data_IF_214631532708
#
_entry.id   IF_214631532708
#
_cell.length_a   1.000
_cell.length_b   1.000
_cell.length_c   1.000
_cell.angle_alpha   90.00
_cell.angle_beta   90.00
_cell.angle_gamma   90.00
#
_symmetry.space_group_name_H-M   'P 1'
#
loop_
_entity.id
_entity.type
_entity.pdbx_description
1 polymer ?
#
# COMPACT_ATOMS: atom_id res chain seq x y z
N UNK A 1 -0.43 -20.08 -7.31
CA UNK A 1 -0.74 -20.08 -5.88
C UNK A 1 -1.79 -18.81 -6.06
N UNK A 2 -3.16 -19.33 -5.90
CA UNK A 2 -4.11 -18.77 -5.60
C UNK A 2 -3.76 -18.13 -4.30
N UNK A 3 -4.11 -16.63 -4.22
CA UNK A 3 -4.34 -15.85 -2.65
C UNK A 3 -5.55 -15.82 -1.97
N UNK A 4 -6.68 -17.18 -2.56
CA UNK A 4 -7.88 -17.09 -1.86
C UNK A 4 -8.15 -18.07 -2.15
N UNK A 5 -8.77 -19.43 -1.01
CA UNK A 5 -9.13 -20.69 -1.63
C UNK A 5 -10.88 -20.62 -0.30
N UNK A 6 -11.36 -21.22 -0.84
CA UNK A 6 -12.43 -21.59 0.06
C UNK A 6 -12.51 -22.95 0.62
N UNK A 7 -12.75 -22.87 2.08
CA UNK A 7 -12.63 -24.12 2.70
C UNK A 7 -13.85 -23.90 3.58
N UNK A 8 -15.23 -25.20 4.04
CA UNK A 8 -16.02 -25.38 5.09
C UNK A 8 -16.26 -24.43 5.51
N UNK A 9 -17.28 -23.09 4.93
CA UNK A 9 -17.92 -22.11 5.32
C UNK A 9 -17.39 -21.06 4.85
N UNK A 10 -15.88 -21.07 4.95
CA UNK A 10 -14.95 -19.70 5.21
C UNK A 10 -13.90 -19.58 3.99
N UNK A 11 -13.74 -18.43 3.95
CA UNK A 11 -12.61 -17.80 2.77
C UNK A 11 -10.94 -17.69 3.26
N UNK A 12 -10.96 -18.29 2.87
CA UNK A 12 -8.75 -17.96 3.31
C UNK A 12 -7.86 -17.27 2.84
N UNK A 13 -7.01 -16.78 2.83
CA UNK A 13 -6.62 -15.63 1.92
C UNK A 13 -4.82 -16.06 2.80
N UNK A 14 -3.98 -15.59 1.78
CA UNK A 14 -2.87 -15.48 1.99
C UNK A 14 -2.00 -13.97 1.97
N UNK A 15 -1.67 -13.45 2.79
CA UNK A 15 -1.24 -12.38 3.51
C UNK A 15 0.43 -12.09 3.70
N UNK A 16 1.14 -11.54 3.24
CA UNK A 16 2.51 -11.57 3.15
C UNK A 16 3.10 -10.28 3.95
N UNK A 17 3.16 -9.83 5.20
CA UNK A 17 3.80 -8.66 5.54
C UNK A 17 5.32 -8.64 6.07
N UNK A 18 5.75 -7.50 5.64
CA UNK A 18 7.52 -7.49 4.97
C UNK A 18 7.74 -5.77 5.18
N UNK A 19 8.70 -5.83 5.53
CA UNK A 19 9.62 -4.60 5.49
C UNK A 19 10.24 -3.98 4.22
N UNK A 20 10.86 -5.28 2.75
CA UNK A 20 11.16 -5.00 1.63
C UNK A 20 10.19 -5.31 0.67
N UNK A 21 9.51 -6.24 1.21
CA UNK A 21 8.24 -6.33 -0.15
C UNK A 21 6.84 -7.44 1.18
N UNK A 22 6.14 -7.31 0.30
CA UNK A 22 4.83 -7.87 0.88
C UNK A 22 3.89 -7.40 -0.24
N UNK A 23 3.00 -8.66 0.37
CA UNK A 23 1.08 -8.50 -0.15
C UNK A 23 0.10 -8.11 0.97
N UNK A 24 0.22 -6.82 0.46
CA UNK A 24 -1.29 -6.32 1.56
C UNK A 24 -2.63 -6.52 1.04
N UNK A 25 -3.70 -7.54 1.77
CA UNK A 25 -4.81 -7.60 1.12
C UNK A 25 -6.09 -6.34 1.73
N UNK A 26 -6.39 -5.82 0.84
CA UNK A 26 -7.79 -5.02 0.94
C UNK A 26 -9.05 -4.99 0.60
N UNK A 27 -10.26 -5.10 1.06
CA UNK A 27 -11.29 -4.82 0.38
C UNK A 27 -11.89 -3.36 0.33
N UNK A 28 -12.64 -3.50 -1.05
CA UNK A 28 -13.10 -2.02 -1.24
C UNK A 28 -14.46 -2.35 -0.84
N UNK A 29 -14.85 -0.69 0.36
CA UNK A 29 -16.38 -0.48 0.55
C UNK A 29 -16.47 0.78 0.76
N UNK A 30 -17.75 1.04 0.29
CA UNK A 30 -18.35 2.19 0.36
C UNK A 30 -17.30 3.68 -0.34
N UNK A 31 -16.26 2.66 -1.40
CA UNK A 31 -15.12 3.58 -1.95
C UNK A 31 -13.83 3.76 -0.95
N UNK A 32 -13.73 3.30 -0.18
CA UNK A 32 -12.90 3.01 0.63
C UNK A 32 -11.85 1.45 0.75
N UNK A 33 -10.38 1.73 0.74
CA UNK A 33 -9.98 0.39 0.86
C UNK A 33 -9.95 0.18 2.08
N UNK A 34 -10.20 -0.67 2.82
CA UNK A 34 -10.18 -1.60 4.24
C UNK A 34 -8.90 -3.07 4.12
N UNK A 35 -8.38 -2.71 5.17
CA UNK A 35 -7.48 -3.84 5.01
C UNK A 35 -8.36 -4.86 5.38
N UNK A 36 -7.98 -5.94 4.45
CA UNK A 36 -9.39 -7.59 4.90
C UNK A 36 -8.84 -7.91 6.16
N UNK A 37 -7.91 -7.83 6.85
CA UNK A 37 -7.74 -8.15 8.07
C UNK A 37 -8.30 -7.43 9.56
N UNK A 38 -9.12 -6.55 9.32
CA UNK A 38 -10.01 -6.06 10.15
C UNK A 38 -11.39 -6.44 10.01
N UNK A 39 -11.65 -7.28 8.54
CA UNK A 39 -13.16 -8.02 8.56
C UNK A 39 -13.04 -9.20 9.07
N UNK A 40 -12.17 -10.03 9.68
CA UNK A 40 -11.91 -11.40 9.96
C UNK A 40 -10.93 -11.60 10.74
N UNK A 41 -10.49 -12.89 10.85
CA UNK A 41 -9.18 -13.74 11.66
C UNK A 41 -8.04 -13.53 11.01
N UNK A 42 -7.04 -13.08 11.56
CA UNK A 42 -5.49 -13.01 11.28
C UNK A 42 -4.82 -13.84 11.68
N UNK A 43 -4.76 -14.90 11.17
CA UNK A 43 -3.51 -16.15 12.11
C UNK A 43 -2.11 -15.93 11.77
N UNK A 44 -1.43 -15.86 12.24
CA UNK A 44 -0.03 -16.01 11.77
C UNK A 44 0.57 -17.66 11.44
N UNK A 45 0.40 -17.82 10.45
CA UNK A 45 1.05 -19.10 10.35
C UNK A 45 2.76 -19.64 9.79
N UNK A 46 3.70 -18.17 9.27
CA UNK A 46 4.89 -18.91 9.31
C UNK A 46 5.90 -17.33 9.61
N UNK A 47 6.61 -17.60 10.10
CA UNK A 47 8.12 -16.25 10.00
C UNK A 47 9.09 -17.09 9.49
N UNK A 48 9.47 -16.23 8.33
CA UNK A 48 11.21 -16.85 7.85
C UNK A 48 11.53 -15.68 6.86
N UNK A 49 13.02 -15.28 7.11
CA UNK A 49 13.52 -14.65 6.06
C UNK A 49 13.43 -12.93 6.11
N UNK A 50 12.27 -12.46 7.58
CA UNK A 50 12.09 -10.83 7.68
C UNK A 50 10.81 -11.31 7.05
N UNK A 51 10.31 -11.55 6.38
CA UNK A 51 8.51 -11.87 5.94
C UNK A 51 7.59 -12.63 6.97
N UNK A 52 6.27 -12.16 7.50
CA UNK A 52 5.25 -12.76 8.11
C UNK A 52 4.47 -12.81 7.34
N UNK A 53 3.97 -14.60 6.94
CA UNK A 53 2.39 -14.62 6.17
C UNK A 53 1.18 -14.71 7.73
N UNK A 54 0.76 -14.74 6.89
CA UNK A 54 -1.04 -14.54 7.33
C UNK A 54 -2.05 -14.78 6.93
N UNK A 55 -2.63 -16.08 7.41
CA UNK A 55 -3.77 -16.36 6.90
C UNK A 55 -4.76 -15.49 7.13
N UNK A 56 -5.59 -15.09 6.74
CA UNK A 56 -6.82 -14.42 6.92
C UNK A 56 -8.21 -14.70 6.29
N UNK A 57 -8.90 -14.92 7.70
CA UNK A 57 -10.48 -16.12 7.36
C UNK A 57 -11.63 -15.05 7.21
N UNK A 58 -12.44 -15.25 6.35
CA UNK A 58 -13.45 -14.08 6.39
C UNK A 58 -14.64 -15.17 6.17
N UNK A 59 -15.87 -15.05 6.99
CA UNK A 59 -17.20 -16.27 6.21
C UNK A 59 -17.58 -16.11 5.57
N UNK A 60 -18.31 -16.87 4.39
CA UNK A 60 -18.61 -17.40 3.35
C UNK A 60 -19.45 -16.24 2.47
N UNK A 61 -20.30 -15.74 3.37
CA UNK A 61 -21.29 -15.20 3.36
C UNK A 61 -21.07 -14.04 2.89
N UNK A 62 -19.47 -13.56 3.07
CA UNK A 62 -19.09 -12.10 2.68
C UNK A 62 -19.30 -12.02 1.02
N UNK A 63 -18.78 -13.47 0.27
CA UNK A 63 -18.77 -13.31 -0.86
C UNK A 63 -19.74 -13.79 -1.74
N UNK A 64 -21.05 -13.80 -0.77
CA UNK A 64 -22.27 -14.20 -1.75
C UNK A 64 -22.60 -13.08 -2.62
N UNK A 65 -22.09 -11.55 -2.41
CA UNK A 65 -22.38 -10.82 -3.55
C UNK A 65 -20.68 -10.47 -3.83
N UNK A 66 -20.82 -10.17 -5.37
CA UNK A 66 -19.22 -9.57 -5.80
C UNK A 66 -18.39 -8.98 -4.64
N UNK A 67 -17.29 -9.43 -4.27
CA UNK A 67 -16.46 -8.57 -3.40
C UNK A 67 -15.02 -8.36 -4.43
N UNK A 68 -14.46 -6.77 -4.27
CA UNK A 68 -13.33 -6.71 -4.92
C UNK A 68 -12.34 -6.41 -3.84
N UNK A 69 -11.20 -7.19 -4.03
CA UNK A 69 -10.01 -7.41 -3.35
C UNK A 69 -8.92 -6.73 -4.05
N UNK A 70 -8.04 -5.44 -3.60
CA UNK A 70 -6.51 -5.33 -4.02
C UNK A 70 -5.64 -5.56 -3.03
N UNK A 71 -4.63 -6.32 -3.90
CA UNK A 71 -3.78 -6.97 -3.11
C UNK A 71 -2.19 -6.02 -4.21
N UNK A 72 -2.12 -4.92 -2.09
CA UNK A 72 -1.19 -4.13 -2.74
C UNK A 72 0.36 -4.71 -2.10
N UNK A 73 1.46 -4.17 -2.80
CA UNK A 73 2.61 -4.17 -2.30
C UNK A 73 3.92 -3.83 -3.14
N UNK A 74 4.94 -4.36 -2.76
CA UNK A 74 6.39 -4.13 -3.33
C UNK A 74 7.32 -5.15 -3.37
N UNK A 75 7.34 -5.11 -4.42
CA UNK A 75 8.72 -6.41 -4.40
C UNK A 75 9.63 -5.98 -4.04
N UNK A 76 11.06 -7.19 -4.11
CA UNK A 76 11.83 -6.77 -3.52
C UNK A 76 12.89 -5.79 -3.68
N UNK A 77 12.56 -5.32 -5.00
CA UNK A 77 13.36 -4.45 -5.48
C UNK A 77 13.37 -2.63 -5.38
N UNK A 78 11.38 -2.96 -4.38
CA UNK A 78 11.08 -1.84 -3.80
C UNK A 78 9.54 -1.12 -5.30
N UNK A 79 9.35 -1.69 -6.39
CA UNK A 79 8.41 -1.33 -7.25
C UNK A 79 7.50 -1.70 -6.79
N UNK A 80 6.19 -0.84 -6.24
CA UNK A 80 4.95 -1.20 -6.29
C UNK A 80 3.95 -1.57 -7.18
N UNK A 81 3.40 -2.70 -7.07
CA UNK A 81 2.66 -3.93 -7.93
C UNK A 81 1.65 -4.25 -7.50
N UNK A 82 0.52 -3.40 -7.50
CA UNK A 82 -1.13 -3.34 -7.19
C UNK A 82 -1.86 -4.26 -7.94
N UNK A 83 -2.66 -5.53 -7.37
CA UNK A 83 -3.34 -5.96 -8.46
C UNK A 83 -4.90 -5.93 -7.76
N UNK A 84 -5.68 -6.50 -8.59
CA UNK A 84 -7.33 -5.96 -8.49
C UNK A 84 -7.80 -7.48 -8.46
N UNK A 85 -9.06 -8.04 -7.70
CA UNK A 85 -9.22 -8.67 -8.07
C UNK A 85 -11.27 -8.90 -7.79
N UNK A 86 -11.90 -9.76 -8.12
CA UNK A 86 -13.37 -9.80 -8.44
C UNK A 86 -13.37 -10.75 -7.43
N UNK A 87 -13.59 -10.76 -6.69
CA UNK A 87 -14.17 -12.14 -5.95
C UNK A 87 -16.14 -12.80 -5.55
N UNK A 88 -16.09 -13.99 -5.88
CA UNK A 88 -17.89 -14.13 -5.85
C UNK A 88 -17.84 -15.61 -5.95
N UNK A 89 -19.06 -16.59 -4.83
CA UNK A 89 -19.06 -17.43 -4.90
C UNK A 89 -20.57 -18.05 -5.53
N UNK A 90 -19.84 -18.86 -7.07
CA UNK A 90 -20.78 -19.10 -7.84
C UNK A 90 -20.87 -20.83 -7.67
N UNK A 91 -22.45 -21.60 -7.41
CA UNK A 91 -22.53 -22.94 -7.39
C UNK A 91 -21.79 -23.87 -6.15
N UNK A 92 -21.31 -22.55 -5.20
CA UNK A 92 -20.35 -23.37 -4.39
C UNK A 92 -18.79 -23.37 -4.32
N UNK A 93 -18.45 -23.15 -5.43
CA UNK A 93 -17.05 -23.12 -5.65
C UNK A 93 -17.16 -21.26 -5.69
N UNK A 94 -15.56 -20.53 -5.34
CA UNK A 94 -14.80 -19.44 -5.25
C UNK A 94 -14.36 -19.08 -6.56
N UNK A 95 -14.99 -18.08 -7.12
CA UNK A 95 -14.83 -17.61 -8.26
C UNK A 95 -13.95 -16.52 -8.22
N UNK A 96 -12.74 -16.16 -8.37
CA UNK A 96 -11.66 -15.26 -9.07
C UNK A 96 -11.39 -14.89 -9.95
N UNK A 97 -11.54 -13.49 -10.40
CA UNK A 97 -11.23 -13.24 -11.73
C UNK A 97 -10.40 -11.92 -10.91
N UNK A 98 -9.05 -11.43 -12.24
CA UNK A 98 -8.39 -11.01 -11.77
C UNK A 98 -8.31 -9.55 -13.02
N UNK A 99 -8.48 -8.33 -12.36
CA UNK A 99 -8.89 -7.10 -13.17
C UNK A 99 -7.52 -6.89 -14.02
N UNK A 100 -7.63 -6.11 -15.21
CA UNK A 100 -6.16 -6.00 -15.92
C UNK A 100 -6.23 -4.65 -15.38
N UNK A 101 -4.46 -4.42 -15.03
CA UNK A 101 -4.16 -3.04 -14.78
C UNK A 101 -4.61 -1.67 -15.74
N UNK A 102 -4.91 -1.22 -16.81
CA UNK A 102 -5.55 -0.90 -17.46
C UNK A 102 -6.89 -0.48 -17.40
N UNK A 103 -7.32 -1.32 -16.77
CA UNK A 103 -8.97 -0.98 -16.16
C UNK A 103 -9.40 -0.22 -15.08
N UNK A 104 -8.46 0.03 -14.30
CA UNK A 104 -8.29 0.79 -12.78
C UNK A 104 -7.56 1.64 -12.49
N UNK A 105 -7.19 2.68 -11.65
CA UNK A 105 -6.70 3.67 -11.21
C UNK A 105 -6.84 3.14 -9.87
N UNK A 106 -5.78 3.41 -9.49
CA UNK A 106 -5.57 2.99 -7.45
C UNK A 106 -5.97 4.39 -7.22
N UNK A 107 -5.53 5.42 -7.30
CA UNK A 107 -5.71 6.70 -7.11
C UNK A 107 -6.85 7.55 -6.70
N UNK A 108 -7.98 6.58 -7.69
CA UNK A 108 -9.35 7.09 -6.92
C UNK A 108 -9.89 6.49 -5.61
N UNK A 109 -8.57 5.63 -5.23
CA UNK A 109 -9.25 5.10 -4.10
C UNK A 109 -9.02 5.48 -2.75
N UNK A 110 -9.76 5.73 -1.97
CA UNK A 110 -9.36 6.43 -0.49
C UNK A 110 -8.85 5.31 0.81
N UNK A 111 -7.95 5.42 1.01
CA UNK A 111 -7.72 4.07 2.08
C UNK A 111 -8.48 4.80 3.57
N UNK A 112 -8.78 3.93 3.74
CA UNK A 112 -9.65 3.80 5.13
C UNK A 112 -8.46 4.12 6.50
N UNK A 113 -8.71 5.21 7.40
CA UNK A 113 -7.88 5.11 8.39
C UNK A 113 -8.70 4.22 9.61
N UNK A 114 -7.17 3.59 10.23
CA UNK A 114 -7.53 2.47 11.14
C UNK A 114 -6.52 2.74 12.11
N UNK A 115 -6.74 4.00 12.58
CA UNK A 115 -6.22 4.40 13.41
C UNK A 115 -5.60 6.07 14.12
N UNK A 116 -4.55 6.31 14.50
CA UNK A 116 -3.82 7.86 14.78
C UNK A 116 -3.16 8.37 13.92
N UNK A 117 -3.24 8.06 12.26
CA UNK A 117 -2.37 8.07 11.26
C UNK A 117 -2.72 9.34 10.76
N UNK A 118 -3.95 9.95 10.84
CA UNK A 118 -4.67 11.40 10.59
C UNK A 118 -3.72 12.16 10.62
N UNK A 119 -2.60 12.73 11.60
CA UNK A 119 -1.80 13.89 11.62
C UNK A 119 -0.65 13.55 10.91
N UNK A 120 -0.41 12.44 10.51
CA UNK A 120 1.07 12.33 9.87
C UNK A 120 0.70 12.20 8.36
N UNK A 121 -0.87 11.71 8.01
CA UNK A 121 -1.22 12.15 6.85
C UNK A 121 -1.44 13.20 6.29
N UNK A 122 -1.72 14.46 7.15
CA UNK A 122 -2.13 16.01 7.14
C UNK A 122 -0.41 16.28 6.41
N UNK A 123 0.44 16.27 7.85
CA UNK A 123 1.82 16.55 7.86
C UNK A 123 2.85 16.22 6.69
N UNK A 124 2.15 14.89 6.16
CA UNK A 124 2.81 14.84 4.60
C UNK A 124 2.30 15.18 3.59
N UNK A 125 0.91 15.60 3.71
CA UNK A 125 0.43 16.50 2.48
C UNK A 125 0.93 18.03 2.59
N UNK A 126 0.83 18.53 3.78
CA UNK A 126 1.56 19.59 4.00
C UNK A 126 2.79 20.31 3.58
N UNK A 127 3.61 18.88 3.88
CA UNK A 127 5.15 18.83 4.11
C UNK A 127 5.79 18.60 3.05
N UNK A 128 5.35 17.14 2.35
CA UNK A 128 5.84 16.64 1.60
C UNK A 128 5.69 17.56 0.11
N UNK A 129 4.41 17.79 -0.52
CA UNK A 129 4.31 17.78 -1.83
C UNK A 129 4.80 19.08 -1.81
N UNK A 130 4.60 20.60 -1.16
CA UNK A 130 5.44 21.75 -1.49
C UNK A 130 6.92 21.48 -1.05
N UNK A 131 7.40 20.85 -0.52
CA UNK A 131 9.08 20.73 -0.19
C UNK A 131 9.26 20.04 -1.86
N UNK A 132 8.85 18.87 -2.47
CA UNK A 132 9.26 18.38 -3.47
C UNK A 132 8.95 19.12 -4.74
N UNK A 133 8.03 20.24 -4.83
CA UNK A 133 7.56 21.39 -5.87
C UNK A 133 9.13 22.24 -5.72
N UNK A 134 9.22 22.61 -4.62
CA UNK A 134 10.45 22.95 -4.35
C UNK A 134 12.04 22.96 -4.76
N UNK A 135 11.99 21.96 -4.60
CA UNK A 135 13.30 20.71 -5.25
C UNK A 135 13.32 20.66 -6.84
N UNK A 136 11.48 20.45 -7.49
CA UNK A 136 11.99 20.63 -9.00
C UNK A 136 11.85 22.04 -9.40
N UNK A 137 11.81 22.61 -8.91
CA UNK A 137 11.61 24.38 -8.98
C UNK A 137 13.48 24.69 -9.19
N UNK A 138 13.95 24.73 -8.02
CA UNK A 138 15.61 24.64 -7.69
C UNK A 138 16.47 24.49 -8.16
N UNK A 139 16.09 22.76 -9.08
CA UNK A 139 16.87 21.75 -9.87
C UNK A 139 16.42 22.47 -11.29
N UNK A 140 15.07 22.80 -11.76
CA UNK A 140 14.93 23.77 -13.27
C UNK A 140 15.86 25.33 -13.17
N UNK A 141 15.68 25.80 -12.14
CA UNK A 141 16.35 27.25 -12.27
C UNK A 141 17.68 26.92 -12.73
N UNK A 142 18.35 25.82 -12.20
CA UNK A 142 20.22 26.05 -11.61
C UNK A 142 20.66 25.20 -12.71
N UNK A 143 19.72 24.46 -14.08
CA UNK A 143 19.71 23.62 -15.24
C UNK A 143 20.83 22.13 -14.44
N UNK A 144 20.32 21.78 -13.44
CA UNK A 144 20.93 20.41 -12.75
C UNK A 144 19.43 19.32 -12.76
N UNK A 145 19.96 18.01 -12.50
CA UNK A 145 19.25 17.16 -12.27
C UNK A 145 19.67 16.37 -10.84
N UNK A 146 18.84 16.47 -10.16
CA UNK A 146 19.14 16.19 -8.90
C UNK A 146 18.89 14.68 -8.91
N UNK A 147 19.94 13.98 -8.60
CA UNK A 147 19.34 12.10 -8.14
C UNK A 147 20.07 12.01 -7.51
N UNK A 148 19.56 11.61 -6.06
CA UNK A 148 19.67 10.79 -4.95
C UNK A 148 20.31 9.63 -5.45
N UNK A 149 21.65 8.77 -4.84
CA UNK A 149 22.36 7.88 -4.71
C UNK A 149 21.03 6.98 -5.59
N UNK A 150 22.12 5.94 -6.02
CA UNK A 150 20.69 4.43 -6.14
C UNK A 150 20.44 3.91 -4.93
N UNK A 151 21.56 3.45 -3.57
CA UNK A 151 20.61 3.45 -2.29
C UNK A 151 19.41 3.79 -1.82
N UNK A 152 19.27 5.05 -2.49
CA UNK A 152 17.93 6.08 -2.38
C UNK A 152 16.89 5.99 -3.01
N UNK A 153 16.50 4.76 -3.63
CA UNK A 153 15.64 4.45 -4.20
C UNK A 153 14.13 5.06 -3.94
N UNK A 154 13.48 4.64 -2.77
CA UNK A 154 12.58 5.37 -2.12
C UNK A 154 12.31 6.56 -1.89
N UNK A 155 13.39 7.26 -2.02
CA UNK A 155 13.50 9.14 -1.66
C UNK A 155 12.98 9.04 -2.68
N UNK A 156 13.75 8.78 -3.78
CA UNK A 156 13.61 8.83 -5.52
C UNK A 156 12.51 8.84 -6.09
N UNK A 157 11.32 8.18 -5.44
CA UNK A 157 10.29 7.47 -5.83
C UNK A 157 9.48 8.69 -5.19
N UNK A 158 9.75 8.70 -3.93
CA UNK A 158 9.00 10.58 -2.99
C UNK A 158 9.17 11.65 -3.97
N UNK A 159 10.27 11.90 -4.53
CA UNK A 159 10.51 12.91 -5.46
C UNK A 159 9.85 13.08 -6.90
N UNK A 160 9.83 12.38 -7.83
CA UNK A 160 9.48 11.56 -8.69
C UNK A 160 7.89 12.01 -8.66
N UNK A 161 7.14 10.97 -7.64
CA UNK A 161 5.77 10.74 -7.30
C UNK A 161 5.58 10.86 -6.20
N UNK A 162 4.84 11.85 -5.21
CA UNK A 162 4.73 12.09 -3.73
C UNK A 162 3.44 11.35 -3.67
N UNK A 163 2.39 11.45 -4.35
CA UNK A 163 1.01 10.83 -4.51
C UNK A 163 1.28 9.34 -4.28
N UNK A 164 1.92 8.82 -5.25
CA UNK A 164 2.31 6.94 -5.57
C UNK A 164 3.05 6.84 -3.63
N UNK A 165 3.46 7.98 -3.60
CA UNK A 165 4.45 7.33 -2.58
C UNK A 165 3.38 7.57 -1.11
N UNK A 166 2.72 8.54 -1.11
CA UNK A 166 1.64 8.54 -0.10
C UNK A 166 1.15 6.92 0.03
N UNK A 167 0.59 6.56 -1.43
CA UNK A 167 -0.27 5.22 -1.55
C UNK A 167 0.52 3.89 -0.81
N UNK A 168 2.33 4.11 -0.91
CA UNK A 168 2.96 3.08 -0.72
C UNK A 168 2.74 3.06 0.80
N UNK A 169 2.79 4.32 1.40
CA UNK A 169 2.99 4.68 3.01
C UNK A 169 1.58 3.79 3.71
N UNK A 170 0.26 3.95 3.11
CA UNK A 170 -0.74 3.78 3.64
C UNK A 170 -1.22 2.36 3.17
N UNK A 171 -0.59 1.74 1.89
CA UNK A 171 -0.52 0.17 1.63
C UNK A 171 -0.55 -0.83 3.42
N UNK A 172 0.16 -0.77 4.30
CA UNK A 172 0.24 -1.29 5.46
C UNK A 172 -0.51 -1.09 6.42
N UNK A 173 -0.93 -2.52 6.67
CA UNK A 173 -2.52 -2.69 7.37
C UNK A 173 -2.49 -2.49 8.81
N UNK A 174 -1.23 -1.93 9.48
CA UNK A 174 -1.50 -1.02 10.76
C UNK A 174 -0.87 -0.01 11.02
N UNK A 175 -1.36 0.69 11.88
CA UNK A 175 -1.44 2.24 12.26
C UNK A 175 0.05 2.96 12.12
N UNK A 176 0.48 2.39 13.13
CA UNK A 176 1.97 2.00 13.65
C UNK A 176 2.76 1.66 12.31
N UNK A 177 2.36 1.03 11.24
CA UNK A 177 3.61 0.86 10.35
C UNK A 177 3.03 1.98 9.22
N UNK A 178 2.12 2.71 8.95
CA UNK A 178 1.61 3.79 8.71
C UNK A 178 2.39 5.14 8.92
N UNK A 179 2.37 5.17 10.13
CA UNK A 179 2.95 6.50 10.94
C UNK A 179 4.52 6.11 10.31
N UNK A 180 4.95 5.16 10.58
CA UNK A 180 6.72 4.61 11.11
C UNK A 180 7.09 5.37 9.25
N UNK A 181 5.77 4.61 8.17
CA UNK A 181 6.15 4.81 6.87
C UNK A 181 6.54 6.31 6.77
N UNK A 182 5.16 7.34 6.81
CA UNK A 182 4.83 8.71 6.47
C UNK A 182 6.32 9.04 7.16
N UNK A 183 6.48 9.34 8.59
CA UNK A 183 7.64 10.09 9.16
C UNK A 183 9.11 9.61 8.43
N UNK A 184 9.54 8.67 8.41
CA UNK A 184 10.63 8.67 7.27
C UNK A 184 10.86 9.10 6.20
N UNK A 185 9.55 9.24 5.49
CA UNK A 185 9.61 9.83 4.17
C UNK A 185 9.49 11.32 4.26
N UNK A 186 8.51 12.06 5.66
CA UNK A 186 8.78 13.43 5.78
C UNK A 186 10.24 13.43 6.05
N UNK A 187 10.63 13.10 7.17
CA UNK A 187 12.38 13.03 7.34
C UNK A 187 13.06 13.35 5.95
N UNK A 188 13.16 12.53 5.38
CA UNK A 188 14.14 12.47 3.92
C UNK A 188 13.96 13.47 3.37
N UNK A 189 12.81 14.00 2.96
CA UNK A 189 12.47 15.20 2.30
C UNK A 189 13.21 16.35 2.77
N UNK A 190 12.64 16.56 4.36
CA UNK A 190 13.03 17.75 5.03
C UNK A 190 14.60 17.65 4.39
N UNK A 191 15.33 16.65 5.04
CA UNK A 191 16.51 16.46 4.91
C UNK A 191 17.45 17.13 3.81
N UNK A 192 16.57 16.73 2.69
CA UNK A 192 16.75 17.46 1.19
C UNK A 192 16.88 18.69 0.87
N UNK A 193 15.36 19.14 1.36
CA UNK A 193 15.33 20.61 1.24
C UNK A 193 15.90 21.62 2.39
N UNK A 194 16.81 21.25 3.28
CA UNK A 194 17.71 21.80 4.05
C UNK A 194 19.12 21.93 3.40
N UNK A 195 19.41 21.09 2.58
CA UNK A 195 20.54 20.83 1.58
C UNK A 195 20.26 21.86 0.53
N UNK A 196 18.82 22.10 -0.44
CA UNK A 196 18.98 23.14 -0.84
C UNK A 196 18.66 25.40 -0.39
N UNK A 197 18.31 24.86 0.71
CA UNK A 197 17.76 26.20 1.42
C UNK A 197 19.63 26.56 2.12
N UNK A 198 20.62 26.13 1.91
CA UNK A 198 21.90 26.68 2.01
C UNK A 198 22.33 27.32 0.77
#
# INVERSE_FOLDING_TARGET
MYFAELDDGSVKFDEERGSRGGRYLYMEEEGELVPLASRGTAEKIREGGGTRNYEITLDREVFEDEKTIYALGTSNSGLFHPRKYKLRIEKGELVSEKVDSEEWNLQELEFREIGNERFWLTSYKNSVFPMVELVDEICQDNNFNFRPSKKARRTMETLRNPEKSLYISLMFNTSRSRIRSLKQKIQRIRVICTFFGR
#
